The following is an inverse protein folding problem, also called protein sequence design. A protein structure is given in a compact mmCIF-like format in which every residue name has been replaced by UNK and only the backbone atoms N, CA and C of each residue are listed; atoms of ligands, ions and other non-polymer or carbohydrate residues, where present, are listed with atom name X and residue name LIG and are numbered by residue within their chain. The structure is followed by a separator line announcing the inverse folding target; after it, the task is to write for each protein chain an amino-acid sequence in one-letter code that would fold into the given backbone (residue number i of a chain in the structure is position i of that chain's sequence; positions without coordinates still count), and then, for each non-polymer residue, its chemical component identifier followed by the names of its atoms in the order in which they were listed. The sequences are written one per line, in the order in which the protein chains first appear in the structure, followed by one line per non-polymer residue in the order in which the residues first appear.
data_IF_396503116842
#
_entry.id   IF_396503116842
#
_cell.length_a   1.000
_cell.length_b   1.000
_cell.length_c   1.000
_cell.angle_alpha   90.00
_cell.angle_beta   90.00
_cell.angle_gamma   90.00
#
_symmetry.space_group_name_H-M   'P 1'
#
loop_
_entity.id
_entity.type
_entity.pdbx_description
1 polymer ?
2 non-polymer ?
3 water ?
#
# COMPACT_ATOMS: atom_id res chain seq x y z
N UNK A 27 -30.74 -32.32 -0.36
CA UNK A 27 -30.54 -32.20 -1.81
C UNK A 27 -29.05 -32.25 -2.13
N UNK A 28 -28.71 -32.53 -3.38
CA UNK A 28 -27.32 -32.47 -3.87
C UNK A 28 -26.74 -31.07 -3.59
N UNK A 29 -27.50 -30.01 -3.82
CA UNK A 29 -27.03 -28.63 -3.58
C UNK A 29 -26.73 -28.45 -2.08
N UNK A 30 -27.59 -28.95 -1.18
CA UNK A 30 -27.36 -28.79 0.28
C UNK A 30 -26.09 -29.56 0.65
N UNK A 31 -25.87 -30.75 0.09
CA UNK A 31 -24.67 -31.54 0.43
C UNK A 31 -23.42 -30.82 -0.10
N UNK A 32 -23.49 -30.25 -1.29
CA UNK A 32 -22.34 -29.49 -1.86
C UNK A 32 -22.07 -28.30 -0.92
N UNK A 33 -23.11 -27.62 -0.46
CA UNK A 33 -22.93 -26.42 0.37
C UNK A 33 -22.31 -26.82 1.71
N UNK A 34 -22.65 -27.97 2.26
CA UNK A 34 -22.07 -28.45 3.52
C UNK A 34 -20.59 -28.74 3.31
N UNK A 35 -20.23 -29.37 2.20
CA UNK A 35 -18.82 -29.68 1.88
C UNK A 35 -18.04 -28.35 1.77
N UNK A 36 -18.58 -27.41 1.03
CA UNK A 36 -17.94 -26.08 0.85
C UNK A 36 -17.73 -25.44 2.24
N UNK A 37 -18.75 -25.40 3.07
CA UNK A 37 -18.69 -24.77 4.42
C UNK A 37 -17.59 -25.45 5.24
N UNK A 38 -17.46 -26.77 5.21
CA UNK A 38 -16.48 -27.48 6.03
C UNK A 38 -15.07 -27.07 5.57
N UNK A 39 -14.86 -26.95 4.28
CA UNK A 39 -13.54 -26.60 3.71
C UNK A 39 -13.22 -25.15 4.07
N UNK A 40 -14.16 -24.23 3.88
CA UNK A 40 -13.88 -22.79 4.18
C UNK A 40 -13.62 -22.65 5.66
N UNK A 41 -14.39 -23.30 6.51
CA UNK A 41 -14.22 -23.24 7.97
C UNK A 41 -12.84 -23.79 8.33
N UNK A 42 -12.47 -24.95 7.81
CA UNK A 42 -11.17 -25.57 8.15
C UNK A 42 -10.01 -24.73 7.65
N UNK A 43 -10.10 -24.20 6.43
CA UNK A 43 -9.03 -23.40 5.83
C UNK A 43 -8.90 -22.09 6.63
N UNK A 44 -10.03 -21.45 6.93
CA UNK A 44 -10.00 -20.24 7.77
C UNK A 44 -9.29 -20.50 9.08
N UNK A 45 -9.60 -21.62 9.74
CA UNK A 45 -8.99 -21.96 11.02
C UNK A 45 -7.51 -22.20 10.83
N UNK A 46 -7.07 -23.08 9.96
CA UNK A 46 -5.65 -23.44 9.88
C UNK A 46 -4.81 -22.33 9.30
N UNK A 47 -5.24 -21.68 8.21
CA UNK A 47 -4.47 -20.55 7.68
C UNK A 47 -4.51 -19.38 8.66
N UNK A 48 -5.60 -19.19 9.39
CA UNK A 48 -5.66 -18.17 10.47
C UNK A 48 -4.58 -18.35 11.49
N UNK A 49 -4.22 -19.58 11.80
CA UNK A 49 -3.21 -19.89 12.83
C UNK A 49 -1.82 -19.82 12.25
N UNK A 50 -1.55 -20.37 11.09
CA UNK A 50 -0.19 -20.60 10.61
C UNK A 50 0.15 -19.82 9.35
N UNK A 51 -0.86 -19.26 8.68
CA UNK A 51 -0.63 -18.58 7.41
C UNK A 51 -0.81 -19.49 6.22
N UNK A 52 -1.28 -18.90 5.14
CA UNK A 52 -1.47 -19.56 3.84
C UNK A 52 -0.27 -20.39 3.43
N UNK A 53 0.96 -19.85 3.50
CA UNK A 53 2.14 -20.53 2.93
C UNK A 53 2.42 -21.83 3.70
N UNK A 54 1.98 -21.92 4.94
CA UNK A 54 2.45 -23.01 5.85
C UNK A 54 1.45 -24.16 5.96
N UNK A 55 0.29 -24.08 5.32
CA UNK A 55 -0.74 -25.17 5.42
C UNK A 55 -1.17 -25.53 4.00
N UNK A 56 -1.01 -26.80 3.63
CA UNK A 56 -1.43 -27.30 2.32
C UNK A 56 -2.89 -27.76 2.32
N UNK A 57 -3.43 -27.87 1.12
CA UNK A 57 -4.81 -28.36 0.93
C UNK A 57 -4.99 -29.79 1.46
N UNK A 58 -4.01 -30.72 1.38
CA UNK A 58 -4.22 -32.02 2.02
C UNK A 58 -4.59 -31.92 3.51
N UNK A 59 -3.86 -31.08 4.25
CA UNK A 59 -4.13 -30.89 5.67
C UNK A 59 -5.52 -30.31 5.89
N UNK A 60 -5.89 -29.35 5.05
CA UNK A 60 -7.21 -28.71 5.22
C UNK A 60 -8.32 -29.72 4.95
N UNK A 61 -8.17 -30.55 3.94
CA UNK A 61 -9.22 -31.54 3.60
C UNK A 61 -9.38 -32.54 4.75
N UNK A 62 -8.27 -32.92 5.37
CA UNK A 62 -8.28 -33.77 6.59
C UNK A 62 -9.05 -33.06 7.70
N UNK A 63 -8.72 -31.80 8.01
CA UNK A 63 -9.44 -31.02 9.04
C UNK A 63 -10.93 -30.97 8.74
N UNK A 64 -11.33 -30.79 7.46
CA UNK A 64 -12.73 -30.62 7.05
C UNK A 64 -13.48 -31.96 7.02
N UNK A 65 -12.73 -33.07 6.99
CA UNK A 65 -13.34 -34.42 6.82
C UNK A 65 -13.91 -34.61 5.43
N UNK A 66 -13.22 -34.08 4.44
CA UNK A 66 -13.67 -34.05 3.03
C UNK A 66 -12.58 -34.76 2.22
N UNK A 67 -12.95 -35.54 1.22
CA UNK A 67 -11.93 -36.15 0.33
C UNK A 67 -11.25 -35.07 -0.52
N UNK A 68 -10.02 -35.36 -0.97
CA UNK A 68 -9.35 -34.45 -1.93
C UNK A 68 -10.16 -34.30 -3.21
N UNK A 69 -10.78 -35.38 -3.73
CA UNK A 69 -11.59 -35.28 -4.95
C UNK A 69 -12.76 -34.31 -4.81
N UNK A 70 -13.47 -34.41 -3.68
CA UNK A 70 -14.63 -33.56 -3.37
C UNK A 70 -14.13 -32.13 -3.22
N UNK A 71 -12.97 -31.95 -2.60
CA UNK A 71 -12.38 -30.57 -2.44
C UNK A 71 -12.02 -29.99 -3.82
N UNK A 72 -11.34 -30.74 -4.69
CA UNK A 72 -10.90 -30.21 -6.00
C UNK A 72 -12.12 -29.96 -6.89
N UNK A 73 -13.21 -30.69 -6.67
CA UNK A 73 -14.49 -30.46 -7.39
C UNK A 73 -15.01 -29.05 -7.08
N UNK A 74 -14.86 -28.58 -5.84
CA UNK A 74 -15.36 -27.26 -5.35
C UNK A 74 -14.35 -26.14 -5.61
N UNK A 75 -13.07 -26.45 -5.47
CA UNK A 75 -11.99 -25.43 -5.55
C UNK A 75 -10.91 -25.95 -6.49
N UNK A 76 -10.67 -25.24 -7.61
CA UNK A 76 -9.70 -25.59 -8.67
C UNK A 76 -8.30 -25.76 -8.05
N UNK A 77 -7.97 -24.93 -7.08
CA UNK A 77 -6.61 -24.95 -6.49
C UNK A 77 -6.64 -24.22 -5.16
N UNK A 78 -5.48 -24.21 -4.48
CA UNK A 78 -5.34 -23.61 -3.14
C UNK A 78 -5.80 -22.16 -3.15
N UNK A 79 -5.38 -21.40 -4.16
CA UNK A 79 -5.71 -19.97 -4.19
C UNK A 79 -7.22 -19.77 -4.28
N UNK A 80 -7.93 -20.63 -5.00
CA UNK A 80 -9.40 -20.48 -5.11
C UNK A 80 -10.08 -20.63 -3.75
N UNK A 81 -9.60 -21.59 -2.94
CA UNK A 81 -10.15 -21.74 -1.57
C UNK A 81 -9.85 -20.47 -0.73
N UNK A 82 -8.63 -19.98 -0.83
CA UNK A 82 -8.24 -18.76 -0.10
C UNK A 82 -9.14 -17.57 -0.50
N UNK A 83 -9.43 -17.45 -1.78
CA UNK A 83 -10.26 -16.30 -2.22
C UNK A 83 -11.61 -16.36 -1.50
N UNK A 84 -12.18 -17.57 -1.35
CA UNK A 84 -13.48 -17.68 -0.63
C UNK A 84 -13.30 -17.43 0.87
N UNK A 85 -12.20 -17.86 1.48
CA UNK A 85 -11.92 -17.54 2.90
C UNK A 85 -11.87 -16.01 3.09
N UNK A 86 -11.18 -15.32 2.18
CA UNK A 86 -11.06 -13.86 2.34
C UNK A 86 -12.46 -13.24 2.33
N UNK A 87 -13.34 -13.68 1.44
CA UNK A 87 -14.70 -13.09 1.39
C UNK A 87 -15.42 -13.25 2.73
N UNK A 88 -15.41 -14.45 3.31
CA UNK A 88 -16.13 -14.70 4.58
C UNK A 88 -15.48 -13.89 5.68
N UNK A 89 -14.14 -13.81 5.72
CA UNK A 89 -13.48 -13.03 6.78
C UNK A 89 -13.79 -11.53 6.61
N UNK A 90 -13.69 -11.01 5.39
CA UNK A 90 -14.02 -9.59 5.15
C UNK A 90 -15.45 -9.28 5.58
N UNK A 91 -16.38 -10.19 5.29
CA UNK A 91 -17.79 -9.96 5.68
C UNK A 91 -17.88 -9.86 7.19
N UNK A 92 -17.17 -10.71 7.91
CA UNK A 92 -17.16 -10.72 9.38
C UNK A 92 -16.48 -9.44 9.90
N UNK A 93 -15.37 -9.04 9.27
CA UNK A 93 -14.69 -7.79 9.68
C UNK A 93 -15.71 -6.64 9.62
N UNK A 94 -16.40 -6.50 8.50
CA UNK A 94 -17.26 -5.31 8.34
C UNK A 94 -18.51 -5.41 9.24
N UNK A 95 -19.03 -6.60 9.47
CA UNK A 95 -20.17 -6.79 10.41
C UNK A 95 -19.73 -6.42 11.81
N UNK A 96 -18.52 -6.83 12.21
CA UNK A 96 -17.98 -6.55 13.55
C UNK A 96 -17.72 -5.05 13.69
N UNK A 97 -17.18 -4.42 12.65
CA UNK A 97 -17.00 -2.94 12.66
C UNK A 97 -18.36 -2.27 12.93
N UNK A 98 -19.38 -2.65 12.17
CA UNK A 98 -20.71 -2.02 12.29
C UNK A 98 -21.25 -2.25 13.71
N UNK A 99 -21.07 -3.45 14.27
CA UNK A 99 -21.56 -3.77 15.63
C UNK A 99 -20.88 -2.87 16.65
N UNK A 100 -19.56 -2.72 16.54
CA UNK A 100 -18.79 -1.94 17.53
C UNK A 100 -19.14 -0.46 17.43
N UNK A 101 -19.29 0.06 16.23
CA UNK A 101 -19.63 1.50 16.10
C UNK A 101 -21.03 1.69 16.67
N UNK A 102 -21.96 0.79 16.37
CA UNK A 102 -23.37 0.89 16.86
C UNK A 102 -23.39 0.91 18.39
N UNK A 103 -22.52 0.15 19.06
CA UNK A 103 -22.54 0.00 20.53
C UNK A 103 -21.67 1.07 21.23
N UNK A 104 -21.00 1.96 20.47
CA UNK A 104 -19.98 2.89 21.01
C UNK A 104 -20.63 4.05 21.78
N UNK A 105 -21.89 4.35 21.47
CA UNK A 105 -22.62 5.50 22.03
C UNK A 105 -22.30 6.79 21.30
N UNK A 106 -21.67 6.72 20.12
CA UNK A 106 -21.32 7.92 19.36
C UNK A 106 -22.57 8.78 19.12
N UNK A 107 -22.51 10.04 19.50
CA UNK A 107 -23.67 10.96 19.50
C UNK A 107 -23.67 11.82 18.24
N UNK A 108 -22.54 11.91 17.54
CA UNK A 108 -22.40 12.77 16.35
C UNK A 108 -21.60 12.03 15.28
N UNK A 109 -21.67 12.44 14.00
CA UNK A 109 -20.91 11.82 12.93
C UNK A 109 -19.41 11.83 13.25
N UNK A 110 -18.90 12.89 13.86
CA UNK A 110 -17.45 12.97 14.18
C UNK A 110 -17.12 11.88 15.18
N UNK A 111 -17.96 11.71 16.21
CA UNK A 111 -17.73 10.64 17.22
C UNK A 111 -17.89 9.26 16.56
N UNK A 112 -18.70 9.09 15.52
CA UNK A 112 -18.83 7.77 14.84
C UNK A 112 -17.51 7.46 14.13
N UNK A 113 -16.90 8.44 13.51
CA UNK A 113 -15.59 8.27 12.85
C UNK A 113 -14.54 7.88 13.90
N UNK A 114 -14.52 8.58 15.03
CA UNK A 114 -13.56 8.24 16.10
C UNK A 114 -13.80 6.81 16.56
N UNK A 115 -15.05 6.41 16.77
CA UNK A 115 -15.38 5.04 17.19
C UNK A 115 -14.92 4.04 16.13
N UNK A 116 -15.10 4.36 14.85
CA UNK A 116 -14.74 3.42 13.76
C UNK A 116 -13.21 3.23 13.77
N UNK A 117 -12.41 4.25 14.00
CA UNK A 117 -10.94 4.09 14.11
C UNK A 117 -10.63 3.06 15.20
N UNK A 118 -11.23 3.23 16.38
CA UNK A 118 -10.97 2.30 17.50
C UNK A 118 -11.47 0.91 17.13
N UNK A 119 -12.61 0.79 16.46
CA UNK A 119 -13.16 -0.51 16.09
C UNK A 119 -12.21 -1.22 15.11
N UNK A 120 -11.65 -0.48 14.16
CA UNK A 120 -10.71 -1.05 13.17
C UNK A 120 -9.44 -1.59 13.86
N UNK A 121 -8.90 -0.87 14.82
CA UNK A 121 -7.69 -1.39 15.52
C UNK A 121 -8.10 -2.61 16.36
N UNK A 122 -9.33 -2.66 16.87
CA UNK A 122 -9.76 -3.84 17.63
C UNK A 122 -9.93 -5.05 16.70
N UNK A 123 -10.66 -4.88 15.60
CA UNK A 123 -10.99 -6.02 14.70
C UNK A 123 -9.74 -6.45 13.94
N UNK A 124 -8.91 -5.53 13.50
CA UNK A 124 -7.67 -5.89 12.74
C UNK A 124 -6.66 -6.57 13.68
N UNK A 125 -6.84 -6.39 15.01
CA UNK A 125 -6.02 -7.06 16.02
C UNK A 125 -6.41 -8.49 16.26
N UNK A 126 -7.57 -8.94 15.80
CA UNK A 126 -7.96 -10.36 15.90
C UNK A 126 -6.89 -11.18 15.19
N UNK A 127 -6.35 -12.24 15.81
CA UNK A 127 -5.22 -12.91 15.16
C UNK A 127 -5.52 -13.48 13.77
N UNK A 128 -6.73 -13.96 13.54
CA UNK A 128 -7.13 -14.51 12.23
C UNK A 128 -7.23 -13.40 11.20
N UNK A 129 -7.79 -12.25 11.58
CA UNK A 129 -7.84 -11.09 10.63
C UNK A 129 -6.42 -10.65 10.29
N UNK A 130 -5.60 -10.50 11.31
CA UNK A 130 -4.19 -10.14 11.13
C UNK A 130 -3.55 -11.06 10.10
N UNK A 131 -3.60 -12.37 10.34
CA UNK A 131 -2.88 -13.27 9.41
C UNK A 131 -3.52 -13.28 8.02
N UNK A 132 -4.83 -13.44 7.94
CA UNK A 132 -5.47 -13.69 6.61
C UNK A 132 -5.62 -12.40 5.81
N UNK A 133 -6.00 -11.30 6.45
CA UNK A 133 -6.31 -10.08 5.69
C UNK A 133 -5.06 -9.19 5.58
N UNK A 134 -4.36 -8.98 6.70
CA UNK A 134 -3.28 -8.00 6.68
C UNK A 134 -2.01 -8.61 6.08
N UNK A 135 -1.75 -9.90 6.30
CA UNK A 135 -0.48 -10.48 5.85
C UNK A 135 -0.71 -11.31 4.58
N UNK A 136 -1.62 -12.27 4.59
CA UNK A 136 -1.69 -13.21 3.45
C UNK A 136 -2.44 -12.60 2.24
N UNK A 137 -3.57 -11.96 2.46
CA UNK A 137 -4.43 -11.61 1.28
C UNK A 137 -3.69 -10.77 0.25
N UNK A 138 -2.92 -9.72 0.61
CA UNK A 138 -2.24 -8.92 -0.42
C UNK A 138 -1.26 -9.74 -1.25
N UNK A 139 -0.63 -10.74 -0.61
CA UNK A 139 0.37 -11.60 -1.30
C UNK A 139 -0.35 -12.59 -2.21
N UNK A 140 -1.36 -13.30 -1.67
CA UNK A 140 -2.02 -14.38 -2.42
C UNK A 140 -2.90 -13.81 -3.53
N UNK A 141 -3.69 -12.79 -3.21
CA UNK A 141 -4.60 -12.21 -4.22
C UNK A 141 -3.80 -11.39 -5.24
N UNK A 142 -2.64 -10.89 -4.84
CA UNK A 142 -1.87 -9.96 -5.66
C UNK A 142 -2.38 -8.58 -5.43
N UNK A 143 -1.58 -7.61 -5.84
CA UNK A 143 -1.90 -6.19 -5.67
C UNK A 143 -3.32 -5.87 -6.14
N UNK A 144 -3.57 -6.15 -7.40
CA UNK A 144 -4.80 -5.71 -8.07
C UNK A 144 -6.01 -6.42 -7.43
N UNK A 145 -5.91 -7.75 -7.29
CA UNK A 145 -6.99 -8.57 -6.71
C UNK A 145 -7.32 -8.10 -5.30
N UNK A 146 -6.30 -7.88 -4.48
CA UNK A 146 -6.45 -7.43 -3.09
C UNK A 146 -7.12 -6.05 -3.10
N UNK A 147 -6.64 -5.11 -3.91
CA UNK A 147 -7.16 -3.73 -3.93
C UNK A 147 -8.65 -3.81 -4.23
N UNK A 148 -9.05 -4.67 -5.15
CA UNK A 148 -10.46 -4.75 -5.55
C UNK A 148 -11.30 -5.23 -4.39
N UNK A 149 -10.83 -6.28 -3.69
CA UNK A 149 -11.58 -6.82 -2.54
C UNK A 149 -11.60 -5.78 -1.42
N UNK A 150 -10.47 -5.16 -1.09
CA UNK A 150 -10.33 -4.18 0.01
C UNK A 150 -11.26 -2.99 -0.24
N UNK A 151 -11.30 -2.52 -1.50
CA UNK A 151 -12.19 -1.39 -1.86
C UNK A 151 -13.66 -1.80 -1.73
N UNK A 152 -14.03 -2.98 -2.25
CA UNK A 152 -15.42 -3.46 -2.21
C UNK A 152 -15.90 -3.56 -0.76
N UNK A 153 -15.04 -3.92 0.18
CA UNK A 153 -15.45 -4.04 1.59
C UNK A 153 -15.28 -2.72 2.36
N UNK A 154 -14.28 -1.89 2.09
CA UNK A 154 -13.96 -0.68 2.89
C UNK A 154 -14.83 0.52 2.48
N UNK A 155 -15.14 0.69 1.20
CA UNK A 155 -15.60 2.02 0.71
C UNK A 155 -16.98 2.29 1.27
N UNK A 156 -17.91 1.36 1.31
CA UNK A 156 -19.27 1.68 1.77
C UNK A 156 -19.29 2.37 3.12
N UNK A 157 -18.69 1.73 4.12
CA UNK A 157 -18.72 2.25 5.49
C UNK A 157 -17.94 3.56 5.54
N UNK A 158 -16.79 3.64 4.87
CA UNK A 158 -15.94 4.82 4.94
C UNK A 158 -16.69 6.03 4.37
N UNK A 159 -17.29 5.82 3.20
CA UNK A 159 -17.97 6.94 2.49
C UNK A 159 -19.22 7.33 3.26
N UNK A 160 -19.92 6.39 3.87
CA UNK A 160 -21.10 6.74 4.69
C UNK A 160 -20.69 7.61 5.87
N UNK A 161 -19.63 7.23 6.59
CA UNK A 161 -19.18 7.98 7.76
C UNK A 161 -18.78 9.39 7.30
N UNK A 162 -18.04 9.49 6.20
CA UNK A 162 -17.58 10.84 5.74
C UNK A 162 -18.80 11.67 5.33
N UNK A 163 -19.70 11.08 4.56
CA UNK A 163 -20.88 11.80 4.05
C UNK A 163 -21.67 12.35 5.23
N UNK A 164 -21.86 11.58 6.29
CA UNK A 164 -22.65 12.04 7.44
C UNK A 164 -21.90 13.18 8.12
N UNK A 165 -20.58 13.11 8.24
CA UNK A 165 -19.82 14.20 8.89
C UNK A 165 -19.87 15.47 8.05
N UNK A 166 -19.77 15.37 6.74
CA UNK A 166 -19.87 16.58 5.87
C UNK A 166 -21.26 17.18 6.05
N UNK A 167 -22.29 16.35 6.08
CA UNK A 167 -23.70 16.83 6.14
C UNK A 167 -23.88 17.60 7.45
N UNK A 168 -23.23 17.16 8.53
CA UNK A 168 -23.34 17.75 9.88
C UNK A 168 -22.41 18.97 10.04
N UNK A 169 -21.63 19.32 9.02
CA UNK A 169 -20.69 20.45 9.05
C UNK A 169 -19.39 20.12 9.75
N UNK A 170 -19.15 18.87 10.11
CA UNK A 170 -18.01 18.51 10.99
C UNK A 170 -16.79 18.19 10.16
N UNK A 171 -16.91 17.97 8.85
CA UNK A 171 -15.79 17.88 7.88
C UNK A 171 -16.02 18.94 6.80
N UNK A 172 -14.94 19.45 6.25
CA UNK A 172 -14.98 20.43 5.14
C UNK A 172 -15.82 19.86 3.98
N UNK A 173 -16.63 20.70 3.36
CA UNK A 173 -17.31 20.35 2.07
C UNK A 173 -16.28 19.92 1.04
N UNK A 174 -16.45 18.72 0.49
CA UNK A 174 -15.48 18.16 -0.47
C UNK A 174 -16.07 16.90 -1.07
N UNK A 175 -15.60 16.46 -2.26
CA UNK A 175 -15.99 15.19 -2.81
C UNK A 175 -15.55 14.09 -1.82
N UNK A 176 -16.39 13.12 -1.65
CA UNK A 176 -16.18 12.06 -0.64
C UNK A 176 -15.05 11.12 -1.05
N UNK A 177 -14.98 10.67 -2.30
CA UNK A 177 -14.08 9.56 -2.68
C UNK A 177 -12.62 9.87 -2.42
N UNK A 178 -12.07 11.04 -2.78
CA UNK A 178 -10.64 11.30 -2.56
C UNK A 178 -10.30 11.21 -1.07
N UNK A 179 -11.09 11.83 -0.18
CA UNK A 179 -10.81 11.71 1.26
C UNK A 179 -10.94 10.26 1.68
N UNK A 180 -11.95 9.55 1.24
CA UNK A 180 -12.13 8.14 1.65
C UNK A 180 -10.90 7.32 1.27
N UNK A 181 -10.40 7.49 0.04
CA UNK A 181 -9.28 6.65 -0.44
C UNK A 181 -8.04 6.96 0.40
N UNK A 182 -7.78 8.22 0.70
CA UNK A 182 -6.56 8.61 1.44
C UNK A 182 -6.71 8.08 2.89
N UNK A 183 -7.90 8.19 3.48
CA UNK A 183 -8.07 7.67 4.86
C UNK A 183 -7.95 6.16 4.87
N UNK A 184 -8.52 5.44 3.91
CA UNK A 184 -8.39 3.96 3.89
C UNK A 184 -6.89 3.66 3.79
N UNK A 185 -6.12 4.39 3.00
CA UNK A 185 -4.65 4.15 2.92
C UNK A 185 -3.99 4.31 4.25
N UNK A 186 -4.29 5.37 4.98
CA UNK A 186 -3.72 5.61 6.32
C UNK A 186 -4.16 4.49 7.25
N UNK A 187 -5.44 4.11 7.25
CA UNK A 187 -5.96 3.11 8.22
C UNK A 187 -5.40 1.72 7.95
N UNK A 188 -5.31 1.35 6.68
CA UNK A 188 -4.78 0.03 6.33
C UNK A 188 -3.29 0.01 6.66
N UNK A 189 -2.55 1.07 6.39
CA UNK A 189 -1.12 1.12 6.71
C UNK A 189 -0.90 1.06 8.22
N UNK A 190 -1.74 1.72 9.00
CA UNK A 190 -1.64 1.64 10.46
C UNK A 190 -1.79 0.17 10.89
N UNK A 191 -2.82 -0.52 10.42
CA UNK A 191 -3.06 -1.93 10.79
C UNK A 191 -1.87 -2.79 10.38
N UNK A 192 -1.34 -2.59 9.19
CA UNK A 192 -0.22 -3.44 8.73
C UNK A 192 1.05 -3.14 9.53
N UNK A 193 1.24 -1.92 10.00
CA UNK A 193 2.37 -1.56 10.86
C UNK A 193 2.24 -2.31 12.18
N UNK A 194 1.08 -2.31 12.78
CA UNK A 194 0.85 -3.05 14.06
C UNK A 194 1.09 -4.55 13.82
N UNK A 195 0.60 -5.10 12.74
CA UNK A 195 0.63 -6.53 12.39
C UNK A 195 2.07 -7.05 12.43
N UNK A 196 3.06 -6.27 12.07
CA UNK A 196 4.47 -6.80 12.00
C UNK A 196 5.35 -6.22 13.10
N UNK A 197 4.77 -5.53 14.06
CA UNK A 197 5.55 -4.86 15.10
C UNK A 197 6.13 -5.88 16.09
N UNK A 198 7.32 -5.55 16.62
CA UNK A 198 7.96 -6.38 17.67
C UNK A 198 7.16 -6.30 18.96
N UNK A 199 6.52 -5.16 19.23
CA UNK A 199 5.65 -4.98 20.44
C UNK A 199 4.28 -4.51 19.98
N UNK A 200 3.37 -5.42 19.62
CA UNK A 200 2.11 -5.00 19.00
C UNK A 200 1.24 -4.10 19.88
N UNK A 201 1.22 -4.37 21.17
CA UNK A 201 0.43 -3.54 22.09
C UNK A 201 0.93 -2.09 22.03
N UNK A 202 2.22 -1.86 22.15
CA UNK A 202 2.82 -0.54 22.04
C UNK A 202 2.56 0.09 20.66
N UNK A 203 2.79 -0.67 19.61
CA UNK A 203 2.54 -0.15 18.26
C UNK A 203 1.08 0.30 18.14
N UNK A 204 0.17 -0.48 18.70
CA UNK A 204 -1.27 -0.13 18.62
C UNK A 204 -1.51 1.17 19.36
N UNK A 205 -0.97 1.32 20.56
CA UNK A 205 -1.19 2.56 21.34
C UNK A 205 -0.66 3.77 20.55
N UNK A 206 0.56 3.68 20.01
CA UNK A 206 1.20 4.83 19.40
C UNK A 206 0.46 5.15 18.08
N UNK A 207 0.07 4.13 17.36
CA UNK A 207 -0.63 4.28 16.07
C UNK A 207 -2.04 4.82 16.31
N UNK A 208 -2.72 4.37 17.35
CA UNK A 208 -4.07 4.89 17.67
C UNK A 208 -3.92 6.39 17.91
N UNK A 209 -2.87 6.83 18.59
CA UNK A 209 -2.68 8.27 18.88
C UNK A 209 -2.52 9.03 17.55
N UNK A 210 -1.72 8.48 16.65
CA UNK A 210 -1.50 9.15 15.35
C UNK A 210 -2.82 9.24 14.60
N UNK A 211 -3.56 8.14 14.50
CA UNK A 211 -4.80 8.17 13.69
C UNK A 211 -5.80 9.16 14.33
N UNK A 212 -5.91 9.17 15.65
CA UNK A 212 -6.91 10.05 16.31
C UNK A 212 -6.50 11.51 16.08
N UNK A 213 -5.21 11.85 16.13
CA UNK A 213 -4.73 13.21 15.91
C UNK A 213 -4.95 13.62 14.44
N UNK A 214 -4.70 12.73 13.50
CA UNK A 214 -4.86 12.96 12.04
C UNK A 214 -6.33 13.32 11.77
N UNK A 215 -7.23 12.49 12.27
CA UNK A 215 -8.67 12.74 12.00
C UNK A 215 -9.14 13.95 12.80
N UNK A 216 -8.66 14.12 14.03
CA UNK A 216 -9.10 15.29 14.84
C UNK A 216 -8.68 16.60 14.18
N UNK A 217 -7.57 16.65 13.46
CA UNK A 217 -7.11 17.86 12.78
C UNK A 217 -8.04 18.28 11.63
N UNK A 218 -8.88 17.38 11.14
CA UNK A 218 -9.84 17.62 10.06
C UNK A 218 -11.28 17.74 10.58
N UNK A 219 -11.57 17.30 11.79
CA UNK A 219 -12.96 17.28 12.30
C UNK A 219 -13.18 18.60 13.04
N UNK A 220 -14.38 19.16 12.94
CA UNK A 220 -14.75 20.43 13.60
C UNK A 220 -15.65 20.10 14.81
N UNK B 21 46.37 -9.63 -12.11
CA UNK B 21 45.04 -9.84 -12.80
C UNK B 21 44.05 -8.71 -12.50
N UNK B 22 44.47 -7.66 -11.78
CA UNK B 22 43.51 -6.62 -11.35
C UNK B 22 43.07 -5.74 -12.54
N UNK B 23 43.91 -5.40 -13.53
CA UNK B 23 43.41 -4.61 -14.69
C UNK B 23 42.40 -5.48 -15.46
N UNK B 24 42.68 -6.76 -15.66
CA UNK B 24 41.75 -7.65 -16.42
C UNK B 24 40.40 -7.72 -15.69
N UNK B 25 40.41 -7.98 -14.39
CA UNK B 25 39.18 -8.05 -13.57
C UNK B 25 38.44 -6.72 -13.61
N UNK B 26 39.13 -5.59 -13.46
CA UNK B 26 38.46 -4.29 -13.40
C UNK B 26 37.91 -3.95 -14.79
N UNK B 27 38.61 -4.35 -15.84
CA UNK B 27 38.15 -4.06 -17.21
C UNK B 27 36.85 -4.82 -17.44
N UNK B 28 36.82 -6.09 -17.10
CA UNK B 28 35.58 -6.89 -17.36
C UNK B 28 34.45 -6.33 -16.48
N UNK B 29 34.73 -5.92 -15.26
CA UNK B 29 33.73 -5.32 -14.35
C UNK B 29 33.19 -4.04 -14.99
N UNK B 30 34.05 -3.18 -15.51
CA UNK B 30 33.63 -1.88 -16.08
C UNK B 30 32.79 -2.14 -17.32
N UNK B 31 33.18 -3.09 -18.16
CA UNK B 31 32.38 -3.42 -19.36
C UNK B 31 31.01 -3.97 -18.93
N UNK B 32 30.96 -4.81 -17.92
CA UNK B 32 29.67 -5.37 -17.41
C UNK B 32 28.80 -4.20 -16.95
N UNK B 33 29.39 -3.27 -16.22
CA UNK B 33 28.63 -2.14 -15.63
C UNK B 33 28.08 -1.27 -16.73
N UNK B 34 28.84 -1.04 -17.79
CA UNK B 34 28.37 -0.22 -18.93
C UNK B 34 27.19 -0.92 -19.62
N UNK B 35 27.28 -2.23 -19.83
CA UNK B 35 26.20 -3.03 -20.46
C UNK B 35 24.95 -2.91 -19.60
N UNK B 36 25.11 -3.16 -18.31
CA UNK B 36 23.98 -3.10 -17.33
C UNK B 36 23.33 -1.71 -17.44
N UNK B 37 24.11 -0.63 -17.40
CA UNK B 37 23.57 0.73 -17.42
C UNK B 37 22.81 0.98 -18.75
N UNK B 38 23.34 0.49 -19.88
CA UNK B 38 22.67 0.70 -21.18
C UNK B 38 21.32 -0.03 -21.16
N UNK B 39 21.27 -1.22 -20.60
CA UNK B 39 20.04 -2.04 -20.56
C UNK B 39 19.01 -1.33 -19.69
N UNK B 40 19.44 -0.85 -18.53
CA UNK B 40 18.48 -0.19 -17.60
C UNK B 40 17.97 1.07 -18.24
N UNK B 41 18.83 1.85 -18.84
CA UNK B 41 18.47 3.11 -19.50
C UNK B 41 17.46 2.83 -20.63
N UNK B 42 17.72 1.84 -21.46
CA UNK B 42 16.83 1.50 -22.58
C UNK B 42 15.46 1.04 -22.08
N UNK B 43 15.47 0.17 -21.08
CA UNK B 43 14.25 -0.43 -20.50
C UNK B 43 13.44 0.70 -19.85
N UNK B 44 14.09 1.53 -19.06
CA UNK B 44 13.41 2.67 -18.42
C UNK B 44 12.73 3.53 -19.46
N UNK B 45 13.40 3.82 -20.58
CA UNK B 45 12.83 4.68 -21.64
C UNK B 45 11.62 3.99 -22.25
N UNK B 46 11.78 2.77 -22.74
CA UNK B 46 10.69 2.14 -23.53
C UNK B 46 9.53 1.72 -22.61
N UNK B 47 9.78 1.09 -21.47
CA UNK B 47 8.68 0.72 -20.55
C UNK B 47 8.02 2.01 -20.02
N UNK B 48 8.79 3.07 -19.78
CA UNK B 48 8.21 4.34 -19.34
C UNK B 48 7.18 4.86 -20.32
N UNK B 49 7.40 4.65 -21.62
CA UNK B 49 6.48 5.17 -22.66
C UNK B 49 5.34 4.20 -22.92
N UNK B 50 5.57 2.90 -22.92
CA UNK B 50 4.58 1.93 -23.44
C UNK B 50 4.07 1.00 -22.36
N UNK B 51 4.74 0.93 -21.22
CA UNK B 51 4.43 -0.07 -20.19
C UNK B 51 5.25 -1.32 -20.31
N UNK B 52 5.52 -1.95 -19.18
CA UNK B 52 6.23 -3.23 -19.07
C UNK B 52 5.66 -4.27 -20.03
N UNK B 53 4.36 -4.44 -20.06
CA UNK B 53 3.72 -5.54 -20.80
C UNK B 53 3.90 -5.35 -22.30
N UNK B 54 4.19 -4.17 -22.80
CA UNK B 54 4.14 -3.86 -24.25
C UNK B 54 5.54 -3.80 -24.90
N UNK B 55 6.60 -4.06 -24.15
CA UNK B 55 7.98 -3.99 -24.71
C UNK B 55 8.71 -5.23 -24.23
N UNK B 56 9.21 -6.02 -25.18
CA UNK B 56 9.99 -7.20 -24.83
C UNK B 56 11.48 -6.90 -24.68
N UNK B 57 12.17 -7.81 -24.05
CA UNK B 57 13.63 -7.73 -23.85
C UNK B 57 14.37 -7.67 -25.18
N UNK B 58 13.97 -8.33 -26.30
CA UNK B 58 14.73 -8.13 -27.53
C UNK B 58 14.76 -6.68 -28.00
N UNK B 59 13.62 -6.00 -27.94
CA UNK B 59 13.56 -4.59 -28.36
C UNK B 59 14.49 -3.79 -27.45
N UNK B 60 14.47 -4.11 -26.17
CA UNK B 60 15.30 -3.34 -25.19
C UNK B 60 16.78 -3.58 -25.48
N UNK B 61 17.18 -4.80 -25.76
CA UNK B 61 18.60 -5.09 -26.11
C UNK B 61 19.00 -4.30 -27.37
N UNK B 62 18.15 -4.25 -28.41
CA UNK B 62 18.39 -3.45 -29.62
C UNK B 62 18.54 -1.97 -29.25
N UNK B 63 17.62 -1.42 -28.47
CA UNK B 63 17.67 -0.02 -28.00
C UNK B 63 19.02 0.24 -27.28
N UNK B 64 19.47 -0.70 -26.47
CA UNK B 64 20.69 -0.57 -25.63
C UNK B 64 21.95 -0.84 -26.45
N UNK B 65 21.82 -1.41 -27.65
CA UNK B 65 22.97 -1.80 -28.50
C UNK B 65 23.77 -2.95 -27.94
N UNK B 66 23.15 -3.92 -27.27
CA UNK B 66 23.82 -5.10 -26.70
C UNK B 66 23.16 -6.35 -27.30
N UNK B 67 23.89 -7.45 -27.25
CA UNK B 67 23.41 -8.75 -27.77
C UNK B 67 22.44 -9.38 -26.75
N UNK B 68 21.66 -10.35 -27.17
CA UNK B 68 20.86 -11.16 -26.23
C UNK B 68 21.73 -11.83 -25.18
N UNK B 69 22.93 -12.37 -25.54
CA UNK B 69 23.82 -12.98 -24.55
C UNK B 69 24.30 -11.98 -23.51
N UNK B 70 24.57 -10.76 -23.91
CA UNK B 70 25.04 -9.67 -22.98
C UNK B 70 23.88 -9.39 -22.03
N UNK B 71 22.65 -9.38 -22.54
CA UNK B 71 21.45 -9.19 -21.69
C UNK B 71 21.29 -10.35 -20.73
N UNK B 72 21.32 -11.62 -21.18
CA UNK B 72 21.16 -12.84 -20.33
C UNK B 72 22.22 -12.81 -19.23
N UNK B 73 23.43 -12.34 -19.58
CA UNK B 73 24.57 -12.30 -18.64
C UNK B 73 24.21 -11.40 -17.46
N UNK B 74 23.52 -10.29 -17.70
CA UNK B 74 23.22 -9.26 -16.66
C UNK B 74 21.90 -9.59 -15.96
N UNK B 75 20.91 -10.14 -16.66
CA UNK B 75 19.52 -10.32 -16.14
C UNK B 75 19.00 -11.72 -16.42
N UNK B 76 18.59 -12.45 -15.38
CA UNK B 76 18.00 -13.81 -15.46
C UNK B 76 16.77 -13.75 -16.36
N UNK B 77 15.97 -12.69 -16.25
CA UNK B 77 14.66 -12.61 -16.93
C UNK B 77 14.18 -11.17 -16.98
N UNK B 78 13.06 -10.94 -17.66
CA UNK B 78 12.49 -9.60 -17.83
C UNK B 78 12.27 -8.96 -16.45
N UNK B 79 11.73 -9.69 -15.49
CA UNK B 79 11.38 -9.11 -14.19
C UNK B 79 12.66 -8.64 -13.49
N UNK B 80 13.78 -9.34 -13.64
CA UNK B 80 15.04 -8.93 -12.99
C UNK B 80 15.49 -7.58 -13.53
N UNK B 81 15.34 -7.34 -14.82
CA UNK B 81 15.70 -6.05 -15.43
C UNK B 81 14.78 -4.96 -14.81
N UNK B 82 13.50 -5.27 -14.73
CA UNK B 82 12.50 -4.32 -14.17
C UNK B 82 12.86 -3.98 -12.72
N UNK B 83 13.28 -4.96 -11.92
CA UNK B 83 13.65 -4.65 -10.51
C UNK B 83 14.78 -3.61 -10.50
N UNK B 84 15.74 -3.67 -11.40
CA UNK B 84 16.88 -2.72 -11.41
C UNK B 84 16.37 -1.37 -11.93
N UNK B 85 15.45 -1.35 -12.88
CA UNK B 85 14.85 -0.09 -13.39
C UNK B 85 14.15 0.60 -12.22
N UNK B 86 13.40 -0.13 -11.44
CA UNK B 86 12.66 0.51 -10.31
C UNK B 86 13.68 1.14 -9.37
N UNK B 87 14.79 0.48 -9.07
CA UNK B 87 15.80 1.05 -8.14
C UNK B 87 16.29 2.39 -8.67
N UNK B 88 16.68 2.45 -9.94
CA UNK B 88 17.23 3.68 -10.52
C UNK B 88 16.16 4.77 -10.58
N UNK B 89 14.92 4.43 -10.92
CA UNK B 89 13.85 5.43 -10.97
C UNK B 89 13.55 5.93 -9.54
N UNK B 90 13.45 5.04 -8.58
CA UNK B 90 13.20 5.49 -7.18
C UNK B 90 14.31 6.41 -6.70
N UNK B 91 15.56 6.12 -7.06
CA UNK B 91 16.69 6.99 -6.63
C UNK B 91 16.47 8.38 -7.24
N UNK B 92 16.04 8.44 -8.50
CA UNK B 92 15.81 9.73 -9.19
C UNK B 92 14.58 10.42 -8.60
N UNK B 93 13.53 9.66 -8.24
CA UNK B 93 12.32 10.27 -7.63
C UNK B 93 12.76 11.00 -6.37
N UNK B 94 13.54 10.33 -5.53
CA UNK B 94 13.87 10.92 -4.21
C UNK B 94 14.86 12.06 -4.41
N UNK B 95 15.78 11.98 -5.37
CA UNK B 95 16.69 13.11 -5.62
C UNK B 95 15.88 14.29 -6.14
N UNK B 96 14.92 14.10 -7.02
CA UNK B 96 14.11 15.18 -7.61
C UNK B 96 13.28 15.81 -6.49
N UNK B 97 12.69 15.01 -5.63
CA UNK B 97 11.91 15.56 -4.49
C UNK B 97 12.82 16.41 -3.62
N UNK B 98 14.01 15.94 -3.31
CA UNK B 98 14.93 16.70 -2.45
C UNK B 98 15.28 18.00 -3.16
N UNK B 99 15.54 17.99 -4.45
CA UNK B 99 15.84 19.24 -5.21
C UNK B 99 14.65 20.19 -5.13
N UNK B 100 13.41 19.72 -5.32
CA UNK B 100 12.24 20.63 -5.32
C UNK B 100 12.02 21.20 -3.92
N UNK B 101 12.16 20.41 -2.87
CA UNK B 101 12.04 20.96 -1.49
C UNK B 101 13.16 22.00 -1.27
N UNK B 102 14.39 21.70 -1.68
CA UNK B 102 15.56 22.61 -1.48
C UNK B 102 15.31 23.93 -2.18
N UNK B 103 14.66 23.94 -3.34
CA UNK B 103 14.44 25.15 -4.17
C UNK B 103 13.15 25.87 -3.80
N UNK B 104 12.38 25.39 -2.82
CA UNK B 104 10.99 25.82 -2.57
C UNK B 104 11.00 27.17 -1.84
N UNK B 105 12.10 27.48 -1.16
CA UNK B 105 12.26 28.62 -0.25
C UNK B 105 11.55 28.38 1.07
N UNK B 106 11.31 27.11 1.43
CA UNK B 106 10.67 26.79 2.72
C UNK B 106 11.48 27.42 3.85
N UNK B 107 10.84 28.19 4.72
CA UNK B 107 11.50 28.96 5.79
C UNK B 107 11.48 28.18 7.10
N UNK B 108 10.57 27.22 7.23
CA UNK B 108 10.40 26.41 8.46
C UNK B 108 10.26 24.94 8.10
N UNK B 109 10.50 24.04 9.07
CA UNK B 109 10.26 22.60 8.85
C UNK B 109 8.82 22.35 8.37
N UNK B 110 7.82 23.08 8.86
CA UNK B 110 6.41 22.84 8.44
C UNK B 110 6.29 23.17 6.97
N UNK B 111 6.91 24.25 6.52
CA UNK B 111 6.90 24.66 5.10
C UNK B 111 7.64 23.60 4.27
N UNK B 112 8.66 22.94 4.81
CA UNK B 112 9.41 21.91 4.05
C UNK B 112 8.50 20.70 3.87
N UNK B 113 7.70 20.36 4.87
CA UNK B 113 6.75 19.23 4.72
C UNK B 113 5.71 19.59 3.67
N UNK B 114 5.17 20.80 3.66
CA UNK B 114 4.20 21.18 2.62
C UNK B 114 4.88 21.14 1.26
N UNK B 115 6.10 21.61 1.13
CA UNK B 115 6.86 21.56 -0.14
C UNK B 115 7.05 20.10 -0.57
N UNK B 116 7.29 19.19 0.35
CA UNK B 116 7.53 17.77 0.05
C UNK B 116 6.23 17.17 -0.50
N UNK B 117 5.09 17.51 0.06
CA UNK B 117 3.78 17.05 -0.49
C UNK B 117 3.65 17.55 -1.91
N UNK B 118 3.92 18.83 -2.18
CA UNK B 118 3.81 19.38 -3.55
C UNK B 118 4.79 18.62 -4.45
N UNK B 119 6.00 18.32 -3.98
CA UNK B 119 7.01 17.67 -4.81
C UNK B 119 6.58 16.25 -5.13
N UNK B 120 5.99 15.55 -4.15
CA UNK B 120 5.52 14.16 -4.39
C UNK B 120 4.44 14.16 -5.49
N UNK B 121 3.46 15.08 -5.43
CA UNK B 121 2.41 15.07 -6.45
C UNK B 121 3.04 15.46 -7.80
N UNK B 122 4.03 16.30 -7.83
CA UNK B 122 4.67 16.71 -9.09
C UNK B 122 5.47 15.54 -9.65
N UNK B 123 6.33 14.93 -8.84
CA UNK B 123 7.22 13.88 -9.39
C UNK B 123 6.41 12.62 -9.70
N UNK B 124 5.44 12.24 -8.85
CA UNK B 124 4.64 11.02 -9.12
C UNK B 124 3.73 11.25 -10.34
N UNK B 125 3.50 12.51 -10.72
CA UNK B 125 2.74 12.89 -11.92
C UNK B 125 3.57 12.82 -13.19
N UNK B 126 4.89 12.68 -13.13
CA UNK B 126 5.74 12.47 -14.32
C UNK B 126 5.22 11.21 -14.99
N UNK B 127 4.91 11.23 -16.31
CA UNK B 127 4.32 10.06 -16.94
C UNK B 127 5.17 8.79 -16.82
N UNK B 128 6.49 8.93 -16.86
CA UNK B 128 7.35 7.75 -16.72
C UNK B 128 7.28 7.17 -15.32
N UNK B 129 7.25 8.02 -14.29
CA UNK B 129 7.14 7.56 -12.91
C UNK B 129 5.77 6.92 -12.68
N UNK B 130 4.71 7.60 -13.15
CA UNK B 130 3.37 7.00 -13.07
C UNK B 130 3.40 5.59 -13.67
N UNK B 131 3.89 5.44 -14.90
CA UNK B 131 3.83 4.14 -15.57
C UNK B 131 4.68 3.11 -14.81
N UNK B 132 5.95 3.42 -14.49
CA UNK B 132 6.87 2.38 -13.95
C UNK B 132 6.58 2.08 -12.48
N UNK B 133 6.42 3.12 -11.68
CA UNK B 133 6.32 2.99 -10.21
C UNK B 133 4.85 2.75 -9.78
N UNK B 134 3.91 3.49 -10.34
CA UNK B 134 2.52 3.40 -9.83
C UNK B 134 1.70 2.37 -10.59
N UNK B 135 1.95 2.13 -11.86
CA UNK B 135 1.10 1.15 -12.61
C UNK B 135 1.83 -0.20 -12.70
N UNK B 136 3.07 -0.22 -13.19
CA UNK B 136 3.75 -1.52 -13.42
C UNK B 136 4.28 -2.13 -12.12
N UNK B 137 4.95 -1.37 -11.26
CA UNK B 137 5.72 -1.97 -10.17
C UNK B 137 4.85 -2.80 -9.22
N UNK B 138 3.65 -2.37 -8.83
CA UNK B 138 2.90 -3.18 -7.85
C UNK B 138 2.58 -4.55 -8.44
N UNK B 139 2.35 -4.62 -9.75
CA UNK B 139 1.98 -5.88 -10.45
C UNK B 139 3.23 -6.73 -10.66
N UNK B 140 4.29 -6.15 -11.21
CA UNK B 140 5.51 -6.90 -11.61
C UNK B 140 6.26 -7.33 -10.36
N UNK B 141 6.44 -6.45 -9.38
CA UNK B 141 7.17 -6.81 -8.15
C UNK B 141 6.30 -7.65 -7.24
N UNK B 142 4.99 -7.49 -7.31
CA UNK B 142 4.07 -8.04 -6.30
C UNK B 142 4.04 -7.18 -5.06
N UNK B 143 3.10 -7.47 -4.17
CA UNK B 143 2.87 -6.69 -2.93
C UNK B 143 4.12 -6.55 -2.09
N UNK B 144 4.76 -7.65 -1.71
CA UNK B 144 5.90 -7.61 -0.78
C UNK B 144 7.03 -6.79 -1.41
N UNK B 145 7.38 -7.06 -2.66
CA UNK B 145 8.51 -6.36 -3.33
C UNK B 145 8.21 -4.90 -3.49
N UNK B 146 6.98 -4.55 -3.88
CA UNK B 146 6.62 -3.14 -4.10
C UNK B 146 6.65 -2.40 -2.77
N UNK B 147 6.14 -3.03 -1.71
CA UNK B 147 6.09 -2.32 -0.40
C UNK B 147 7.51 -2.19 0.17
N UNK B 148 8.38 -3.15 -0.10
CA UNK B 148 9.77 -3.07 0.39
C UNK B 148 10.47 -1.89 -0.31
N UNK B 149 10.26 -1.71 -1.61
CA UNK B 149 10.84 -0.59 -2.38
C UNK B 149 10.32 0.72 -1.81
N UNK B 150 9.01 0.84 -1.69
CA UNK B 150 8.34 2.09 -1.25
C UNK B 150 8.99 2.46 0.08
N UNK B 151 9.13 1.47 0.96
CA UNK B 151 9.61 1.64 2.34
C UNK B 151 11.07 2.11 2.33
N UNK B 152 11.95 1.43 1.60
CA UNK B 152 13.39 1.72 1.58
C UNK B 152 13.59 3.14 1.09
N UNK B 153 12.80 3.63 0.15
CA UNK B 153 12.99 4.96 -0.47
C UNK B 153 12.21 6.04 0.30
N UNK B 154 11.08 5.73 0.92
CA UNK B 154 10.23 6.77 1.59
C UNK B 154 10.63 7.04 3.03
N UNK B 155 11.05 6.04 3.79
CA UNK B 155 11.08 6.20 5.27
C UNK B 155 12.08 7.27 5.70
N UNK B 156 13.28 7.31 5.13
CA UNK B 156 14.33 8.24 5.60
C UNK B 156 13.90 9.68 5.43
N UNK B 157 13.37 10.03 4.27
CA UNK B 157 12.98 11.42 3.98
C UNK B 157 11.81 11.79 4.91
N UNK B 158 10.85 10.91 5.06
CA UNK B 158 9.67 11.18 5.90
C UNK B 158 10.09 11.33 7.35
N UNK B 159 10.89 10.43 7.89
CA UNK B 159 11.31 10.54 9.32
C UNK B 159 12.09 11.83 9.52
N UNK B 160 12.97 12.19 8.60
CA UNK B 160 13.77 13.42 8.82
C UNK B 160 12.88 14.66 8.77
N UNK B 161 11.89 14.73 7.89
CA UNK B 161 10.98 15.89 7.85
C UNK B 161 10.24 15.97 9.17
N UNK B 162 9.79 14.86 9.72
CA UNK B 162 9.07 14.81 11.01
C UNK B 162 10.01 15.25 12.13
N UNK B 163 11.19 14.65 12.18
CA UNK B 163 12.20 14.99 13.24
C UNK B 163 12.45 16.49 13.25
N UNK B 164 12.65 17.10 12.10
CA UNK B 164 12.96 18.54 12.05
C UNK B 164 11.75 19.35 12.51
N UNK B 165 10.54 18.94 12.18
CA UNK B 165 9.32 19.65 12.65
C UNK B 165 9.15 19.51 14.15
N UNK B 166 9.43 18.36 14.73
CA UNK B 166 9.37 18.20 16.20
C UNK B 166 10.41 19.11 16.85
N UNK B 167 11.60 19.17 16.27
CA UNK B 167 12.73 19.91 16.89
C UNK B 167 12.35 21.38 16.94
N UNK B 168 11.64 21.87 15.93
CA UNK B 168 11.20 23.29 15.80
C UNK B 168 9.90 23.57 16.56
N UNK B 169 9.29 22.58 17.21
CA UNK B 169 8.02 22.72 17.94
C UNK B 169 6.84 22.91 17.02
N UNK B 170 6.92 22.42 15.78
CA UNK B 170 5.83 22.57 14.78
C UNK B 170 5.05 21.28 14.69
N UNK B 171 5.49 20.24 15.38
CA UNK B 171 4.76 18.97 15.49
C UNK B 171 4.96 18.51 16.92
N UNK B 172 3.92 17.93 17.50
CA UNK B 172 3.99 17.43 18.89
C UNK B 172 5.12 16.41 19.00
N UNK B 173 5.88 16.44 20.08
CA UNK B 173 6.82 15.36 20.46
C UNK B 173 6.07 14.02 20.48
N UNK B 174 6.60 13.04 19.77
CA UNK B 174 5.92 11.73 19.62
C UNK B 174 6.89 10.77 18.97
N UNK B 175 6.62 9.45 19.02
CA UNK B 175 7.43 8.49 18.28
C UNK B 175 7.34 8.83 16.79
N UNK B 176 8.47 8.93 16.14
CA UNK B 176 8.56 9.33 14.72
C UNK B 176 8.04 8.22 13.83
N UNK B 177 8.42 6.97 14.01
CA UNK B 177 8.12 5.92 13.03
C UNK B 177 6.62 5.71 12.86
N UNK B 178 5.76 5.61 13.89
CA UNK B 178 4.33 5.38 13.66
C UNK B 178 3.74 6.51 12.81
N UNK B 179 4.09 7.75 13.09
CA UNK B 179 3.56 8.87 12.31
C UNK B 179 4.07 8.76 10.88
N UNK B 180 5.34 8.45 10.70
CA UNK B 180 5.93 8.35 9.35
C UNK B 180 5.19 7.30 8.56
N UNK B 181 4.98 6.13 9.16
CA UNK B 181 4.37 5.00 8.43
C UNK B 181 2.96 5.37 8.02
N UNK B 182 2.17 5.99 8.89
CA UNK B 182 0.77 6.35 8.54
C UNK B 182 0.80 7.39 7.43
N UNK B 183 1.66 8.39 7.50
CA UNK B 183 1.72 9.43 6.47
C UNK B 183 2.16 8.78 5.16
N UNK B 184 3.12 7.88 5.15
CA UNK B 184 3.55 7.22 3.90
C UNK B 184 2.32 6.51 3.31
N UNK B 185 1.53 5.79 4.13
CA UNK B 185 0.33 5.13 3.60
C UNK B 185 -0.62 6.11 2.96
N UNK B 186 -0.88 7.21 3.62
CA UNK B 186 -1.77 8.26 3.06
C UNK B 186 -1.21 8.83 1.77
N UNK B 187 0.06 9.18 1.75
CA UNK B 187 0.68 9.82 0.57
C UNK B 187 0.77 8.85 -0.59
N UNK B 188 1.09 7.58 -0.35
CA UNK B 188 1.19 6.64 -1.47
C UNK B 188 -0.21 6.39 -2.00
N UNK B 189 -1.24 6.26 -1.17
CA UNK B 189 -2.61 6.06 -1.68
C UNK B 189 -3.06 7.30 -2.43
N UNK B 190 -2.67 8.48 -2.01
CA UNK B 190 -3.01 9.71 -2.75
C UNK B 190 -2.46 9.60 -4.17
N UNK B 191 -1.18 9.26 -4.32
CA UNK B 191 -0.55 9.14 -5.64
C UNK B 191 -1.25 8.09 -6.47
N UNK B 192 -1.60 6.97 -5.90
CA UNK B 192 -2.25 5.87 -6.63
C UNK B 192 -3.63 6.30 -7.09
N UNK B 193 -4.36 7.05 -6.28
CA UNK B 193 -5.70 7.56 -6.67
C UNK B 193 -5.54 8.43 -7.89
N UNK B 194 -4.55 9.28 -7.95
CA UNK B 194 -4.37 10.17 -9.13
C UNK B 194 -3.96 9.32 -10.34
N UNK B 195 -3.04 8.40 -10.16
CA UNK B 195 -2.48 7.57 -11.26
C UNK B 195 -3.57 6.80 -11.96
N UNK B 196 -4.61 6.38 -11.21
CA UNK B 196 -5.66 5.49 -11.76
C UNK B 196 -6.90 6.27 -12.17
N UNK B 197 -6.88 7.58 -12.05
CA UNK B 197 -8.02 8.44 -12.40
C UNK B 197 -8.09 8.59 -13.92
N UNK B 198 -9.32 8.64 -14.44
CA UNK B 198 -9.50 8.91 -15.89
C UNK B 198 -9.38 10.42 -16.14
N UNK B 199 -9.65 11.27 -15.13
CA UNK B 199 -9.38 12.73 -15.19
C UNK B 199 -8.36 13.07 -14.10
N UNK B 200 -7.08 12.88 -14.43
CA UNK B 200 -6.03 13.06 -13.43
C UNK B 200 -5.87 14.52 -13.02
N UNK B 201 -6.17 15.51 -13.85
CA UNK B 201 -6.03 16.91 -13.40
C UNK B 201 -7.01 17.18 -12.25
N UNK B 202 -8.27 16.78 -12.38
CA UNK B 202 -9.25 16.97 -11.30
C UNK B 202 -8.83 16.12 -10.10
N UNK B 203 -8.42 14.88 -10.34
CA UNK B 203 -8.05 14.03 -9.19
C UNK B 203 -6.87 14.67 -8.45
N UNK B 204 -5.90 15.19 -9.17
CA UNK B 204 -4.72 15.78 -8.52
C UNK B 204 -5.15 16.98 -7.70
N UNK B 205 -6.03 17.83 -8.23
CA UNK B 205 -6.46 18.99 -7.43
C UNK B 205 -7.18 18.52 -6.16
N UNK B 206 -8.11 17.58 -6.29
CA UNK B 206 -8.93 17.13 -5.15
C UNK B 206 -8.03 16.47 -4.12
N UNK B 207 -7.06 15.67 -4.58
CA UNK B 207 -6.17 14.95 -3.66
C UNK B 207 -5.23 15.94 -2.98
N UNK B 208 -4.71 16.91 -3.72
CA UNK B 208 -3.85 17.98 -3.15
C UNK B 208 -4.66 18.67 -2.03
N UNK B 209 -5.94 18.94 -2.28
CA UNK B 209 -6.77 19.65 -1.28
C UNK B 209 -6.98 18.79 -0.05
N UNK B 210 -7.19 17.49 -0.19
CA UNK B 210 -7.27 16.56 0.99
C UNK B 210 -5.97 16.60 1.74
N UNK B 211 -4.86 16.44 1.02
CA UNK B 211 -3.56 16.35 1.77
C UNK B 211 -3.29 17.70 2.45
N UNK B 212 -3.69 18.83 1.88
CA UNK B 212 -3.49 20.16 2.52
C UNK B 212 -4.25 20.18 3.83
N UNK B 213 -5.50 19.71 3.84
CA UNK B 213 -6.33 19.66 5.08
C UNK B 213 -5.68 18.73 6.11
N UNK B 214 -5.22 17.57 5.67
CA UNK B 214 -4.65 16.55 6.58
C UNK B 214 -3.37 17.11 7.21
N UNK B 215 -2.48 17.64 6.40
CA UNK B 215 -1.16 18.15 6.87
C UNK B 215 -1.38 19.40 7.71
N UNK B 216 -2.21 20.32 7.25
CA UNK B 216 -2.43 21.59 8.01
C UNK B 216 -3.15 21.28 9.32
N UNK B 217 -3.92 20.22 9.45
CA UNK B 217 -4.55 19.82 10.72
C UNK B 217 -3.52 19.30 11.72
N UNK B 218 -2.40 18.79 11.24
CA UNK B 218 -1.30 18.12 12.00
C UNK B 218 -0.28 19.18 12.46
N UNK B 219 0.06 20.10 11.57
CA UNK B 219 1.24 20.97 11.78
C UNK B 219 0.84 22.18 12.62
N UNK B 220 1.69 22.50 13.57
CA UNK B 220 1.58 23.71 14.38
C UNK B 220 2.46 24.74 13.67
N UNK B 221 1.96 25.31 12.57
CA UNK B 221 2.62 26.32 11.74
C UNK B 221 2.73 25.93 10.28
X LIG C 1 -11.05 -1.43 6.52
X LIG C 1 -13.27 1.29 7.89
X LIG C 1 -13.02 2.61 8.59
X LIG C 1 -13.50 3.82 8.10
X LIG C 1 -12.42 2.62 9.84
X LIG C 1 -12.20 3.78 10.52
X LIG C 1 -12.67 4.97 10.04
X LIG C 1 -13.31 4.97 8.83
X LIG C 1 -12.18 0.68 7.11
X LIG C 1 -9.88 -0.72 6.03
X LIG C 1 -11.83 -0.66 7.58
X LIG C 1 -11.00 1.45 6.80
X LIG C 1 -10.10 0.72 5.79
X LIG C 1 -13.84 6.52 8.23
X LIG D 1 5.49 8.67 0.24
X LIG D 1 7.93 11.45 0.91
X LIG D 1 7.16 12.52 1.63
X LIG D 1 7.17 12.71 3.01
X LIG D 1 6.37 13.36 0.88
X LIG D 1 5.64 14.36 1.48
X LIG D 1 5.62 14.53 2.83
X LIG D 1 6.41 13.70 3.58
X LIG D 1 7.10 10.51 0.13
X LIG D 1 6.24 7.88 -0.75
X LIG D 1 6.36 9.61 1.01
X LIG D 1 7.89 9.71 -0.81
X LIG D 1 6.99 8.77 -1.62
X LIG D 1 6.39 13.91 5.30
#
# INVERSE_FOLDING_TARGET
MGSSHHHHHHSSGLVPRGSHMEIKRRTQEERSAATREALITGARKLWGLRGYAEVGTPEIATEAGVTRGAMYHQFADKAALFRDVVEVVEQDVMARMATLVAASGAATPADAIRAAVDAWLEVSGDPEVRQLILLDAPVVLGWAGFRDVAQRYSLGMTEQLITEAIRAGQLARQPVRPLAQVLIGALDEAAMFIATADDPKRARRETRQVLRRLIDGMLNG
MGSSHHHHHHSSGLVPRGSHMEIKRRTQEERSAATREALITGARKLWGLRGYAEVGTPEIATEAGVTRGAMYHQFADKAALFRDVVEVVEQDVMARMATLVAASGAATPADAIRAAVDAWLEVSGDPEVRQLILLDAPVVLGWAGFRDVAQRYSLGMTEQLITEAIRAGQLARQPVRPLAQVLIGALDEAAMFIATADDPKRARRETRQVLRRLIDGMLNG
GNW C4 C5 C6 C11 C7 C8 C9 C10 N1 N2 C3 C1 C2 CL1
GNW C4 C5 C6 C11 C7 C8 C9 C10 N1 N2 C3 C1 C2 CL1
#
